data_IF_881057485273
#
_entry.id   IF_881057485273
#
_cell.length_a   1.000
_cell.length_b   1.000
_cell.length_c   1.000
_cell.angle_alpha   90.00
_cell.angle_beta   90.00
_cell.angle_gamma   90.00
#
_symmetry.space_group_name_H-M   'P 1'
#
loop_
_entity.id
_entity.type
_entity.pdbx_description
1 polymer ?
#
# COMPACT_ATOMS: atom_id res chain seq x y z
N UNK A 1 -13.52 -11.56 -22.30
CA UNK A 1 -13.46 -10.56 -22.53
C UNK A 1 -14.09 -9.55 -22.05
N UNK A 2 -12.93 -8.53 -21.41
CA UNK A 2 -11.53 -8.36 -21.28
C UNK A 2 -11.60 -7.27 -20.23
N UNK A 3 -10.67 -7.49 -19.22
CA UNK A 3 -10.00 -6.42 -18.30
C UNK A 3 -9.20 -6.95 -17.13
N UNK A 4 -8.07 -6.52 -17.37
CA UNK A 4 -6.74 -7.04 -16.71
C UNK A 4 -7.57 -5.94 -15.83
N UNK A 5 -7.93 -6.23 -14.44
CA UNK A 5 -8.06 -5.58 -13.26
C UNK A 5 -7.13 -5.38 -12.38
N UNK A 6 -6.12 -4.59 -13.13
CA UNK A 6 -4.81 -4.46 -12.89
C UNK A 6 -4.09 -3.10 -13.04
N UNK A 7 -2.91 -2.15 -12.91
CA UNK A 7 -2.28 -1.83 -13.59
C UNK A 7 -1.22 -2.14 -14.36
N UNK A 8 -1.34 -1.45 -15.79
CA UNK A 8 -0.80 -1.41 -16.66
C UNK A 8 0.57 -0.09 -16.91
N UNK A 9 1.43 0.08 -17.45
CA UNK A 9 2.50 0.58 -18.55
C UNK A 9 3.14 -0.17 -18.80
N UNK A 10 3.03 0.03 -20.55
CA UNK A 10 3.59 -0.56 -21.29
C UNK A 10 3.59 -2.29 -21.12
N UNK A 11 5.02 -3.11 -21.19
CA UNK A 11 5.31 -4.21 -20.37
C UNK A 11 5.21 -4.57 -19.01
N UNK A 12 5.27 -3.98 -18.41
CA UNK A 12 4.87 -3.52 -17.06
C UNK A 12 3.25 -3.65 -16.05
N UNK A 13 3.07 -4.88 -15.92
CA UNK A 13 1.80 -5.26 -14.86
C UNK A 13 1.88 -5.32 -13.47
N UNK A 14 0.64 -5.01 -12.87
CA UNK A 14 0.47 -4.96 -11.49
C UNK A 14 -0.89 -5.58 -10.90
N UNK A 15 -0.91 -6.49 -10.44
CA UNK A 15 -2.48 -6.73 -9.68
C UNK A 15 -3.11 -5.50 -8.94
N UNK A 16 -2.48 -4.37 -8.86
CA UNK A 16 -3.11 -3.18 -8.17
C UNK A 16 -4.72 -3.12 -9.17
N UNK A 17 -5.81 -3.22 -7.96
CA UNK A 17 -7.09 -2.23 -8.51
C UNK A 17 -7.04 -0.34 -7.91
N UNK A 18 -7.45 -0.22 -8.43
CA UNK A 18 -7.54 1.58 -8.33
C UNK A 18 -8.99 1.63 -8.16
N UNK A 19 -9.67 1.85 -7.00
CA UNK A 19 -10.88 1.64 -6.69
C UNK A 19 -11.44 3.17 -6.48
N UNK A 20 -10.47 4.39 -6.24
CA UNK A 20 -11.11 5.75 -5.95
C UNK A 20 -9.96 6.56 -6.47
N UNK A 21 -9.71 7.43 -6.75
CA UNK A 21 -9.02 8.71 -7.20
C UNK A 21 -8.37 8.69 -8.25
N UNK A 22 -8.05 8.92 -9.11
CA UNK A 22 -7.27 9.16 -10.36
C UNK A 22 -5.88 9.90 -10.79
N UNK A 23 -5.51 10.22 -9.08
CA UNK A 23 -3.70 11.03 -9.11
C UNK A 23 -3.79 12.41 -9.55
N UNK A 24 -4.43 13.13 -9.95
CA UNK A 24 -4.85 14.21 -11.30
C UNK A 24 -5.21 14.90 -9.85
N UNK A 25 -6.73 14.74 -8.95
CA UNK A 25 -7.05 15.31 -7.99
C UNK A 25 -7.13 14.83 -6.38
N UNK A 26 -6.44 15.27 -6.07
CA UNK A 26 -6.00 14.28 -4.79
C UNK A 26 -7.73 14.34 -3.73
N UNK A 27 -7.15 13.24 -2.59
CA UNK A 27 -9.10 13.63 -2.41
C UNK A 27 -8.26 14.38 -0.98
N UNK A 28 -9.37 14.95 -0.83
CA UNK A 28 -9.07 15.99 0.74
C UNK A 28 -9.47 14.92 1.84
N UNK A 29 -8.27 15.45 2.98
CA UNK A 29 -8.56 14.35 4.51
C UNK A 29 -9.78 14.37 4.77
N UNK A 30 -10.09 15.92 4.90
CA UNK A 30 -11.65 15.93 5.48
C UNK A 30 -12.68 14.98 4.60
N UNK A 31 -12.29 14.43 3.49
CA UNK A 31 -13.22 13.70 2.79
C UNK A 31 -13.00 12.46 2.90
N UNK A 32 -12.17 11.91 3.66
CA UNK A 32 -11.44 10.50 4.21
C UNK A 32 -12.49 10.05 5.46
N UNK A 33 -13.54 9.68 5.33
CA UNK A 33 -14.28 9.50 6.93
C UNK A 33 -14.18 7.53 6.96
N UNK A 34 -13.54 7.55 8.37
CA UNK A 34 -13.41 6.19 8.68
C UNK A 34 -14.60 6.02 9.99
N UNK A 35 -15.54 4.55 9.31
CA UNK A 35 -16.32 4.34 10.21
C UNK A 35 -15.80 3.05 11.12
N UNK A 36 -16.09 2.87 12.27
CA UNK A 36 -15.51 1.72 13.04
C UNK A 36 -16.37 1.14 13.47
N UNK A 37 -16.81 -0.39 13.02
CA UNK A 37 -17.25 -0.90 13.86
C UNK A 37 -16.50 -1.79 15.14
N UNK A 38 -17.23 -1.91 16.43
CA UNK A 38 -15.93 -2.28 17.49
C UNK A 38 -16.33 -3.54 17.33
N UNK A 39 -16.73 -4.48 16.87
CA UNK A 39 -16.61 -6.03 16.77
C UNK A 39 -15.48 -6.47 15.97
N UNK A 40 -14.63 -6.94 16.54
CA UNK A 40 -14.01 -8.47 15.82
C UNK A 40 -14.70 -9.12 14.37
N UNK A 41 -13.41 -9.29 13.57
CA UNK A 41 -14.04 -10.34 12.48
C UNK A 41 -14.51 -11.43 12.90
N UNK A 42 -15.27 -12.49 12.34
CA UNK A 42 -15.31 -13.78 12.58
C UNK A 42 -14.77 -14.62 11.22
N UNK A 43 -13.76 -15.59 11.76
CA UNK A 43 -13.26 -16.45 10.64
C UNK A 43 -14.02 -17.39 10.47
N UNK A 44 -14.54 -18.52 9.67
CA UNK A 44 -15.35 -19.32 9.24
C UNK A 44 -14.16 -20.49 9.78
N UNK A 45 -14.93 -21.73 10.41
CA UNK A 45 -14.28 -22.95 11.18
C UNK A 45 -12.70 -23.06 10.43
N UNK A 46 -12.91 -23.17 9.20
CA UNK A 46 -11.60 -23.76 8.64
C UNK A 46 -10.30 -22.91 8.72
N UNK A 47 -10.77 -21.39 8.23
CA UNK A 47 -9.74 -20.29 9.13
C UNK A 47 -9.25 -19.99 9.93
N UNK A 48 -10.36 -20.45 11.44
CA UNK A 48 -9.71 -20.98 12.69
C UNK A 48 -9.03 -21.72 12.58
N UNK A 49 -9.80 -23.16 12.35
CA UNK A 49 -8.35 -24.06 13.05
C UNK A 49 -6.51 -23.36 12.27
N UNK A 50 -6.55 -23.12 11.30
CA UNK A 50 -5.30 -22.65 10.52
C UNK A 50 -4.63 -21.33 11.40
N UNK A 51 -5.89 -20.44 12.05
CA UNK A 51 -5.31 -19.55 13.53
C UNK A 51 -4.67 -20.17 14.13
N UNK A 52 -5.06 -21.06 15.15
CA UNK A 52 -4.75 -21.73 16.21
C UNK A 52 -3.50 -22.07 15.82
N UNK A 53 -2.98 -23.19 15.09
CA UNK A 53 -1.90 -23.32 14.13
C UNK A 53 -0.83 -22.42 14.03
N UNK A 54 -1.39 -21.09 13.76
CA UNK A 54 -0.18 -20.44 13.68
C UNK A 54 -0.03 -19.75 14.77
N UNK A 55 -1.03 -19.37 15.79
CA UNK A 55 -0.86 -19.33 17.49
C UNK A 55 0.06 -20.14 17.89
N UNK A 56 -0.27 -21.53 18.05
CA UNK A 56 0.47 -22.54 18.75
C UNK A 56 2.18 -22.41 17.86
N UNK A 57 2.15 -22.36 17.10
CA UNK A 57 3.75 -22.30 16.12
C UNK A 57 4.44 -20.82 16.50
N UNK A 58 3.36 -19.73 16.39
CA UNK A 58 4.30 -18.49 16.86
C UNK A 58 4.97 -18.79 18.63
N UNK A 59 4.12 -19.44 19.29
CA UNK A 59 4.19 -19.72 20.63
C UNK A 59 5.66 -20.85 20.48
N UNK A 60 5.76 -21.71 20.08
CA UNK A 60 6.85 -22.46 19.83
C UNK A 60 7.75 -22.19 19.48
N UNK A 61 7.91 -21.16 18.34
CA UNK A 61 8.95 -20.20 18.39
C UNK A 61 9.56 -19.33 19.18
N UNK A 62 8.45 -19.05 19.80
CA UNK A 62 9.06 -17.52 21.18
C UNK A 62 9.90 -18.36 22.20
N UNK A 63 9.49 -19.74 22.24
CA UNK A 63 10.00 -20.54 23.55
C UNK A 63 11.37 -21.25 23.03
N UNK A 64 11.38 -21.48 21.86
CA UNK A 64 12.89 -21.73 21.39
C UNK A 64 13.95 -20.36 21.42
N UNK A 65 13.43 -19.68 21.05
CA UNK A 65 14.71 -17.98 21.30
C UNK A 65 14.42 -18.07 19.87
N UNK A 66 13.41 -18.12 19.42
CA UNK A 66 13.49 -18.03 16.85
C UNK A 66 12.76 -17.04 17.10
N UNK A 67 13.10 -16.55 16.28
CA UNK A 67 12.23 -15.28 15.43
C UNK A 67 10.46 -15.29 15.49
N UNK A 68 10.12 -14.79 15.80
CA UNK A 68 8.24 -14.77 15.67
C UNK A 68 7.89 -13.66 15.73
N UNK A 69 6.62 -13.67 15.34
CA UNK A 69 5.34 -12.67 15.27
C UNK A 69 4.96 -12.44 16.27
N UNK A 70 4.39 -10.99 16.56
CA UNK A 70 3.57 -10.88 17.76
C UNK A 70 2.23 -10.38 17.32
N UNK A 71 1.29 -11.46 17.85
CA UNK A 71 -0.52 -10.85 17.59
C UNK A 71 -0.73 -9.74 17.96
N UNK A 72 -0.53 -9.14 16.99
CA UNK A 72 -0.67 -7.29 17.26
C UNK A 72 -2.06 -7.09 16.48
N UNK A 73 -2.70 -5.92 17.28
CA UNK A 73 -3.89 -5.50 16.89
C UNK A 73 -4.19 -4.82 15.99
N UNK A 74 -5.30 -5.22 14.93
CA UNK A 74 -5.34 -4.82 13.28
C UNK A 74 -6.92 -4.47 13.56
N UNK A 75 -6.97 -3.65 12.06
CA UNK A 75 -7.89 -3.19 11.52
C UNK A 75 -8.64 -4.35 9.86
N UNK A 76 -10.03 -4.91 9.96
CA UNK A 76 -9.98 -5.44 8.82
C UNK A 76 -11.23 -4.28 7.72
N UNK A 77 -11.35 -4.35 6.28
CA UNK A 77 -11.75 -3.96 5.44
C UNK A 77 -13.61 -4.48 5.70
N UNK A 78 -14.59 -3.75 5.99
CA UNK A 78 -15.92 -4.13 6.37
C UNK A 78 -16.64 -3.72 5.31
N UNK A 79 -16.02 -2.65 4.45
CA UNK A 79 -17.14 -1.91 3.34
C UNK A 79 -16.86 -0.81 2.63
N UNK A 80 -16.49 -0.42 1.73
CA UNK A 80 -15.98 1.03 1.01
C UNK A 80 -17.36 1.39 0.08
N UNK A 81 -17.70 2.82 0.38
CA UNK A 81 -18.45 3.46 -0.26
C UNK A 81 -17.64 4.96 -0.88
N UNK A 82 -18.34 5.32 -2.17
CA UNK A 82 -17.97 6.60 -2.50
C UNK A 82 -19.66 7.76 -2.86
N UNK A 83 -19.21 8.41 -2.25
CA UNK A 83 -20.72 9.40 -2.35
C UNK A 83 -19.75 10.77 -3.49
N UNK A 84 -20.64 11.87 -3.72
CA UNK A 84 -20.45 13.07 -4.40
C UNK A 84 -21.26 13.88 -3.56
N UNK A 85 -20.61 14.78 -3.40
CA UNK A 85 -21.10 16.09 -2.53
C UNK A 85 -20.95 17.83 -3.31
N UNK A 86 -22.00 18.45 -2.82
CA UNK A 86 -22.05 19.47 -3.58
C UNK A 86 -22.14 19.88 -4.94
N UNK A 87 -22.01 20.72 -5.46
CA UNK A 87 -22.34 21.10 -7.32
C UNK A 87 -21.23 20.68 -8.35
N UNK A 88 -20.11 20.90 -7.57
CA UNK A 88 -18.57 20.37 -7.83
C UNK A 88 -18.33 19.01 -8.09
N UNK A 89 -19.00 18.34 -7.69
CA UNK A 89 -19.02 17.13 -7.41
C UNK A 89 -17.81 16.06 -6.54
N UNK A 90 -17.35 16.87 -5.56
CA UNK A 90 -16.32 16.35 -4.77
C UNK A 90 -16.30 14.94 -4.12
N UNK A 91 -15.71 14.10 -4.41
CA UNK A 91 -15.71 12.72 -4.10
C UNK A 91 -15.61 12.90 -2.12
N UNK A 92 -16.24 12.06 -1.90
CA UNK A 92 -16.67 11.88 0.08
C UNK A 92 -16.38 10.19 0.01
N UNK A 93 -15.18 9.91 0.45
CA UNK A 93 -15.03 8.18 0.93
C UNK A 93 -15.54 7.77 2.28
N UNK A 94 -15.83 6.85 2.04
CA UNK A 94 -16.19 6.35 3.33
C UNK A 94 -15.84 5.04 3.20
N UNK A 95 -14.50 4.79 4.74
CA UNK A 95 -13.84 3.39 4.81
C UNK A 95 -14.63 2.82 6.24
N UNK A 96 -15.34 1.80 5.84
CA UNK A 96 -15.92 0.75 7.00
C UNK A 96 -14.69 0.24 7.51
N UNK A 97 -14.35 0.13 9.20
CA UNK A 97 -13.35 -1.07 9.59
C UNK A 97 -13.88 -1.67 10.92
N UNK A 98 -13.32 -2.80 10.61
CA UNK A 98 -13.61 -4.15 12.13
C UNK A 98 -12.26 -4.20 12.56
N UNK A 99 -12.46 -4.80 14.08
CA UNK A 99 -11.27 -4.93 14.39
C UNK A 99 -10.98 -6.32 14.55
N UNK A 100 -9.51 -6.64 14.02
CA UNK A 100 -9.08 -7.58 13.25
C UNK A 100 -7.32 -7.69 14.35
N UNK A 101 -6.92 -8.89 14.06
CA UNK A 101 -5.96 -9.49 14.72
C UNK A 101 -4.72 -9.62 13.39
N UNK A 102 -3.52 -9.85 13.80
CA UNK A 102 -2.16 -10.28 13.03
C UNK A 102 -2.62 -11.68 12.34
N UNK A 103 -2.93 -12.86 13.60
CA UNK A 103 -3.05 -14.16 13.07
C UNK A 103 -4.06 -13.60 12.24
N UNK A 104 -5.41 -13.24 12.44
CA UNK A 104 -6.23 -13.79 11.97
C UNK A 104 -5.92 -13.17 10.11
N UNK A 105 -5.12 -12.25 10.41
CA UNK A 105 -4.41 -11.59 9.37
C UNK A 105 -3.43 -13.13 8.13
N UNK A 106 -3.09 -13.28 8.84
CA UNK A 106 -1.85 -14.30 8.57
C UNK A 106 -2.96 -16.06 8.18
N UNK A 107 -3.92 -16.46 8.61
CA UNK A 107 -4.76 -17.40 8.49
C UNK A 107 -5.37 -17.01 7.20
N UNK A 108 -5.95 -15.77 6.55
CA UNK A 108 -6.51 -15.49 6.18
C UNK A 108 -5.83 -15.32 4.83
N UNK A 109 -4.43 -14.90 4.67
CA UNK A 109 -3.58 -14.67 3.94
C UNK A 109 -3.22 -16.21 2.99
N UNK A 110 -3.37 -17.48 3.70
CA UNK A 110 -3.04 -18.26 2.97
C UNK A 110 -4.37 -18.54 1.78
N UNK A 111 -4.39 -17.39 0.84
CA UNK A 111 -5.35 -18.08 -0.28
C UNK A 111 -5.48 -18.89 -1.18
N UNK A 112 -4.53 -19.52 -1.06
CA UNK A 112 -4.43 -20.46 -2.00
C UNK A 112 -3.48 -22.34 -1.48
N UNK A 113 -3.82 -22.07 -0.04
CA UNK A 113 -4.05 -23.57 1.16
C UNK A 113 -4.92 -24.13 0.84
N UNK A 114 -4.79 -25.65 0.61
CA UNK A 114 -6.17 -25.88 0.54
C UNK A 114 -6.74 -26.62 1.72
N UNK A 115 -8.20 -26.23 1.70
CA UNK A 115 -9.38 -26.93 2.60
C UNK A 115 -9.15 -28.55 2.62
N UNK A 116 -10.42 -29.19 3.01
CA UNK A 116 -10.28 -30.59 3.13
C UNK A 116 -11.24 -31.62 2.07
N UNK A 117 -11.58 -29.73 1.56
CA UNK A 117 -12.26 -30.72 0.29
C UNK A 117 -11.35 -30.19 -1.04
N UNK A 118 -10.60 -29.81 -1.36
CA UNK A 118 -9.75 -29.32 -2.20
C UNK A 118 -9.98 -27.73 -2.98
N UNK A 119 -11.10 -26.97 -1.90
CA UNK A 119 -11.02 -25.63 -2.56
C UNK A 119 -9.93 -24.95 -0.95
N UNK A 120 -10.27 -23.62 -1.55
CA UNK A 120 -9.00 -22.85 -1.37
C UNK A 120 -9.38 -21.51 -1.06
N UNK A 121 -9.05 -20.57 -0.07
CA UNK A 121 -9.89 -19.27 0.52
C UNK A 121 -10.37 -18.52 -1.08
N UNK A 122 -8.79 -18.52 -1.69
CA UNK A 122 -9.23 -17.57 -3.28
C UNK A 122 -10.61 -18.26 -3.71
N UNK A 123 -10.63 -19.38 -3.97
CA UNK A 123 -11.70 -19.69 -4.72
C UNK A 123 -13.06 -19.76 -4.32
N UNK A 124 -13.16 -19.96 -2.80
CA UNK A 124 -14.85 -19.95 -2.62
C UNK A 124 -15.01 -18.46 -2.29
N UNK A 125 -13.98 -17.36 -1.52
CA UNK A 125 -14.55 -16.66 -0.84
C UNK A 125 -13.99 -14.79 -1.69
N UNK A 126 -13.66 -15.35 -2.70
CA UNK A 126 -12.87 -13.64 -3.42
C UNK A 126 -13.73 -14.58 -4.96
N UNK A 127 -14.07 -12.93 -5.27
CA UNK A 127 -14.21 -13.23 -6.87
C UNK A 127 -13.80 -11.90 -7.58
N UNK A 128 -13.34 -12.46 -8.62
CA UNK A 128 -12.08 -11.61 -9.03
C UNK A 128 -12.85 -10.86 -10.24
N UNK A 129 -14.32 -10.72 -10.45
CA UNK A 129 -14.83 -9.69 -11.10
C UNK A 129 -15.01 -8.23 -10.02
N UNK A 130 -15.19 -8.86 -8.94
CA UNK A 130 -15.47 -7.94 -7.80
C UNK A 130 -14.95 -8.19 -6.29
N UNK A 131 -13.52 -7.59 -6.70
CA UNK A 131 -12.95 -7.86 -5.04
C UNK A 131 -13.12 -6.30 -4.14
N UNK A 132 -14.38 -5.97 -4.37
CA UNK A 132 -14.38 -4.76 -3.13
C UNK A 132 -15.58 -5.38 -2.40
N UNK A 133 -16.22 -6.23 -2.54
CA UNK A 133 -17.56 -6.99 -2.23
C UNK A 133 -17.02 -8.75 -1.36
N UNK A 134 -15.17 -8.57 -1.47
CA UNK A 134 -15.10 -9.73 -0.14
C UNK A 134 -15.25 -9.85 1.40
N UNK A 135 -15.57 -10.50 1.63
CA UNK A 135 -15.57 -10.70 3.71
C UNK A 135 -14.59 -10.01 4.04
N UNK A 136 -15.45 -9.28 5.05
CA UNK A 136 -14.36 -8.58 6.24
C UNK A 136 -13.02 -9.67 6.70
N UNK A 137 -13.54 -10.89 6.96
CA UNK A 137 -11.96 -11.49 7.26
C UNK A 137 -11.14 -11.93 6.39
N UNK A 138 -11.22 -11.14 5.08
CA UNK A 138 -10.48 -11.64 3.80
C UNK A 138 -10.00 -9.98 3.74
N UNK A 139 -9.96 -9.35 4.38
CA UNK A 139 -9.39 -7.97 4.32
C UNK A 139 -8.98 -7.53 5.63
N UNK A 140 -8.36 -8.29 5.98
CA UNK A 140 -7.93 -7.66 7.29
C UNK A 140 -6.37 -7.46 7.81
N UNK A 141 -6.54 -6.37 6.86
CA UNK A 141 -5.03 -5.01 6.19
C UNK A 141 -5.39 -4.20 5.87
N UNK A 142 -4.85 -3.08 6.01
CA UNK A 142 -4.97 -1.59 5.00
C UNK A 142 -3.60 -1.10 5.19
N UNK A 143 -3.03 -1.13 4.10
CA UNK A 143 -1.65 -0.49 3.67
C UNK A 143 -1.53 1.21 3.43
N UNK A 144 -1.08 1.45 4.17
CA UNK A 144 -0.75 2.99 3.05
C UNK A 144 1.23 3.67 2.45
N UNK A 145 0.83 3.42 1.16
CA UNK A 145 2.14 3.85 0.73
C UNK A 145 2.00 5.26 -0.12
N UNK A 146 3.47 5.74 0.28
CA UNK A 146 3.55 7.21 -0.11
C UNK A 146 4.77 7.02 -0.85
N UNK A 147 4.40 8.16 -2.25
CA UNK A 147 5.99 8.85 -3.02
C UNK A 147 6.31 9.46 -2.06
N UNK A 148 7.68 9.94 -1.80
CA UNK A 148 8.31 11.00 -1.51
C UNK A 148 9.19 11.31 -2.82
N UNK A 149 8.56 12.86 -3.44
CA UNK A 149 9.62 13.81 -3.97
C UNK A 149 10.61 14.86 -2.81
N UNK A 150 11.52 14.65 -3.31
CA UNK A 150 12.33 15.74 -2.53
C UNK A 150 12.11 16.98 -3.20
N UNK A 151 12.90 18.29 -2.34
CA UNK A 151 12.83 19.65 -2.64
C UNK A 151 13.80 20.05 -4.05
N UNK A 152 14.40 19.21 -4.24
CA UNK A 152 15.16 18.92 -5.41
C UNK A 152 14.89 18.35 -6.67
N UNK A 153 13.77 18.02 -6.47
CA UNK A 153 12.80 17.23 -7.48
C UNK A 153 13.31 15.65 -7.96
N UNK A 154 13.82 14.70 -6.98
CA UNK A 154 13.76 13.71 -7.08
C UNK A 154 12.71 12.76 -6.25
N UNK A 155 12.49 12.00 -7.43
CA UNK A 155 11.26 11.06 -6.63
C UNK A 155 12.42 9.72 -5.89
N UNK A 156 11.78 9.39 -4.46
CA UNK A 156 12.66 8.42 -3.80
C UNK A 156 12.20 7.18 -3.85
N UNK A 157 12.51 6.57 -4.11
CA UNK A 157 12.68 4.57 -4.20
C UNK A 157 13.12 3.88 -3.25
N UNK A 158 12.41 3.11 -2.76
CA UNK A 158 12.86 1.87 -1.68
C UNK A 158 13.00 0.75 -2.08
N UNK A 159 13.81 0.03 -1.74
CA UNK A 159 14.30 -1.21 -1.40
C UNK A 159 13.92 -2.41 -0.55
N UNK A 160 12.54 -2.95 -0.18
CA UNK A 160 13.07 -3.94 1.12
C UNK A 160 13.85 -4.66 1.07
N UNK A 161 13.90 -5.15 2.71
CA UNK A 161 14.82 -5.99 3.18
C UNK A 161 14.61 -7.55 2.52
N UNK A 162 15.63 -8.03 3.04
CA UNK A 162 15.35 -10.07 2.69
C UNK A 162 14.51 -10.14 4.04
N UNK A 163 14.37 -9.36 5.14
CA UNK A 163 14.18 -9.75 6.82
C UNK A 163 12.56 -9.24 6.73
N UNK A 164 11.66 -8.79 6.37
CA UNK A 164 10.19 -8.46 5.96
C UNK A 164 9.65 -9.32 5.60
N UNK A 165 8.61 -9.74 6.33
CA UNK A 165 7.29 -11.16 6.41
C UNK A 165 6.43 -11.14 5.33
N UNK A 166 6.82 -10.01 4.46
CA UNK A 166 6.14 -10.00 3.00
C UNK A 166 6.82 -8.74 2.03
N UNK A 167 6.74 -9.34 0.99
CA UNK A 167 7.52 -8.56 -0.88
C UNK A 167 9.02 -8.37 0.08
N UNK A 168 9.59 -9.21 0.42
CA UNK A 168 11.15 -9.09 0.76
C UNK A 168 12.07 -9.00 -0.49
N UNK A 169 12.98 -8.15 -0.53
CA UNK A 169 13.38 -7.75 -2.11
C UNK A 169 13.05 -7.15 -2.94
N UNK A 170 12.01 -6.36 -2.83
CA UNK A 170 11.06 -6.09 -3.81
C UNK A 170 11.33 -4.53 -3.68
N UNK A 171 11.38 -3.81 -5.10
CA UNK A 171 11.28 -2.48 -5.02
C UNK A 171 10.03 -1.92 -4.96
N UNK A 172 9.48 -0.73 -3.72
CA UNK A 172 8.78 -0.54 -3.16
C UNK A 172 8.62 1.14 -3.17
N UNK A 173 7.40 1.65 -2.68
CA UNK A 173 6.85 3.00 -2.38
C UNK A 173 8.04 3.37 -1.35
N UNK A 174 8.01 4.89 -1.58
CA UNK A 174 9.22 5.61 -0.46
C UNK A 174 9.49 5.15 1.15
N UNK A 175 8.07 4.77 1.41
CA UNK A 175 7.44 4.48 2.86
C UNK A 175 6.08 3.21 2.26
N UNK A 176 6.09 2.92 3.36
CA UNK A 176 4.96 1.54 3.46
C UNK A 176 4.53 1.14 4.95
N UNK A 177 3.08 1.84 5.30
CA UNK A 177 2.81 1.10 6.37
C UNK A 177 1.83 1.11 6.38
N UNK A 178 1.38 0.19 7.58
CA UNK A 178 -0.17 -0.51 7.88
C UNK A 178 -1.10 0.29 8.96
N UNK A 179 -2.10 0.45 8.63
CA UNK A 179 -2.99 0.97 9.70
C UNK A 179 -2.57 0.08 11.41
N UNK A 180 -2.08 0.38 12.23
CA UNK A 180 -2.31 -0.20 13.28
C UNK A 180 -3.04 0.43 14.61
N UNK A 181 -4.07 -0.85 14.96
CA UNK A 181 -5.17 -0.07 15.91
C UNK A 181 -4.23 0.27 17.28
N UNK A 182 -3.23 -0.10 17.31
CA UNK A 182 -2.42 0.10 18.81
C UNK A 182 -1.73 1.47 18.30
N UNK A 183 -1.48 2.12 17.40
CA UNK A 183 -0.63 3.26 17.40
C UNK A 183 -1.37 4.61 16.78
N UNK A 184 -2.61 3.46 15.94
CA UNK A 184 -3.58 5.04 15.51
C UNK A 184 -4.66 5.36 16.11
N UNK A 185 -5.18 4.37 16.71
CA UNK A 185 -6.36 4.58 17.76
C UNK A 185 -6.19 5.57 18.58
N UNK A 186 -6.89 7.13 18.76
CA UNK A 186 -6.35 7.37 19.90
C UNK A 186 -7.48 7.57 20.30
N UNK A 187 -7.50 6.58 21.71
CA UNK A 187 -8.72 6.15 22.14
C UNK A 187 -9.41 5.84 21.71
N UNK A 188 -11.51 6.18 21.84
CA UNK A 188 -12.39 5.14 21.58
C UNK A 188 -11.98 6.07 19.52
N UNK A 189 -11.84 6.88 18.89
CA UNK A 189 -11.47 6.87 18.32
C UNK A 189 -11.39 6.77 16.50
N UNK A 190 -11.81 6.44 15.82
CA UNK A 190 -11.07 5.79 14.51
C UNK A 190 -9.47 6.34 14.12
N UNK A 191 -8.94 5.29 13.13
CA UNK A 191 -7.98 6.20 12.90
C UNK A 191 -8.25 6.96 11.61
N UNK A 192 -6.73 7.78 11.22
CA UNK A 192 -6.92 8.68 10.23
C UNK A 192 -5.78 8.22 8.95
N UNK A 193 -5.98 8.06 8.13
CA UNK A 193 -4.70 7.76 6.80
C UNK A 193 -3.96 8.71 6.43
N UNK A 194 -4.32 10.14 6.80
CA UNK A 194 -3.11 10.95 6.66
C UNK A 194 -2.14 10.63 7.90
N UNK A 195 -2.65 10.53 9.42
CA UNK A 195 -2.19 10.42 10.65
C UNK A 195 -1.05 9.58 10.15
N UNK A 196 -1.42 8.25 9.71
CA UNK A 196 -0.69 6.69 9.60
C UNK A 196 0.64 7.37 8.56
N UNK A 197 0.13 7.75 7.37
CA UNK A 197 0.90 8.19 6.14
C UNK A 197 1.87 8.99 7.44
N UNK A 198 1.91 9.78 7.95
CA UNK A 198 2.30 10.72 8.23
C UNK A 198 3.65 10.37 9.60
N UNK A 199 3.06 9.14 10.33
CA UNK A 199 3.80 8.43 11.06
C UNK A 199 4.87 7.57 10.38
N UNK A 200 4.23 6.14 9.07
CA UNK A 200 5.02 6.22 8.40
C UNK A 200 6.42 7.12 7.81
N UNK A 201 6.12 8.16 7.36
CA UNK A 201 6.88 9.32 6.63
C UNK A 201 8.12 9.51 8.38
N UNK A 202 7.50 9.80 9.38
CA UNK A 202 8.44 9.90 10.46
C UNK A 202 9.31 8.80 10.96
N UNK A 203 8.35 7.51 10.82
CA UNK A 203 9.47 6.29 11.60
C UNK A 203 10.24 5.63 10.31
N UNK A 204 9.92 5.36 9.22
CA UNK A 204 11.30 5.17 8.09
C UNK A 204 12.18 6.46 7.66
N UNK A 205 12.17 7.44 7.56
CA UNK A 205 12.80 8.45 7.15
C UNK A 205 13.07 9.87 8.02
N UNK A 206 12.56 9.93 9.51
CA UNK A 206 12.69 11.00 10.28
C UNK A 206 12.70 12.33 9.84
N UNK A 207 11.21 12.32 9.03
CA UNK A 207 11.02 13.68 8.29
C UNK A 207 9.35 13.90 8.77
N UNK A 208 9.00 15.16 9.71
CA UNK A 208 8.35 15.77 10.51
C UNK A 208 7.31 16.23 9.61
N UNK A 209 6.09 16.09 9.90
CA UNK A 209 4.79 16.64 9.13
C UNK A 209 4.92 18.40 8.47
N UNK A 210 5.79 18.99 9.41
CA UNK A 210 6.16 20.48 8.48
C UNK A 210 6.90 20.71 7.47
N UNK A 211 7.21 19.45 7.25
CA UNK A 211 8.83 19.65 6.34
C UNK A 211 7.83 18.96 4.84
N UNK A 212 6.80 18.93 4.36
CA UNK A 212 6.61 18.36 3.40
C UNK A 212 4.76 18.44 3.29
N UNK A 213 4.34 18.76 2.16
CA UNK A 213 3.00 18.44 1.51
C UNK A 213 2.58 17.30 1.36
N UNK A 214 1.21 16.89 1.88
CA UNK A 214 1.00 15.28 1.86
C UNK A 214 -0.38 15.24 1.18
N UNK A 215 -0.80 14.61 0.30
CA UNK A 215 -1.84 14.41 -0.70
C UNK A 215 -2.53 12.72 -0.69
N UNK A 216 -3.44 12.36 -0.59
CA UNK A 216 -3.76 11.16 -0.90
C UNK A 216 -4.32 11.35 -2.44
N UNK A 217 -3.48 10.30 -3.61
CA UNK A 217 -3.95 10.12 -4.90
C UNK A 217 -5.05 9.18 -5.03
N UNK A 218 -4.87 7.79 -4.11
CA UNK A 218 -6.12 6.90 -4.90
C UNK A 218 -6.37 6.10 -3.31
N UNK A 219 -7.77 5.37 -3.30
CA UNK A 219 -7.66 4.05 -2.67
C UNK A 219 -7.80 2.49 -3.64
N UNK A 220 -7.09 1.37 -3.19
CA UNK A 220 -6.80 0.66 -4.45
C UNK A 220 -6.47 -0.66 -3.47
N UNK A 221 -6.75 -2.01 -4.16
CA UNK A 221 -6.88 -3.47 -3.98
C UNK A 221 -5.76 -3.87 -4.77
N UNK A 222 -5.17 -4.67 -3.95
CA UNK A 222 -4.34 -5.47 -4.52
C UNK A 222 -4.98 -6.98 -4.60
N UNK A 223 -5.43 -6.94 -5.74
CA UNK A 223 -6.77 -8.07 -5.96
C UNK A 223 -5.42 -9.43 -5.99
N UNK A 224 -4.72 -9.79 -5.87
CA UNK A 224 -3.74 -10.93 -5.88
C UNK A 224 -4.18 -11.54 -4.56
N UNK A 225 -3.59 -10.57 -3.85
CA UNK A 225 -3.69 -10.41 -2.15
C UNK A 225 -4.81 -10.30 -1.25
N UNK A 226 -5.65 -9.92 -1.79
CA UNK A 226 -7.05 -9.11 -1.11
C UNK A 226 -6.47 -7.95 0.06
N UNK A 227 -5.66 -7.19 -0.41
CA UNK A 227 -5.17 -6.40 0.48
C UNK A 227 -5.93 -4.77 0.19
N UNK A 228 -6.55 -3.83 0.83
CA UNK A 228 -6.54 -2.35 0.87
C UNK A 228 -5.40 -2.04 0.88
N UNK A 229 -5.36 -0.68 0.56
CA UNK A 229 -4.42 0.68 0.35
C UNK A 229 -4.53 1.75 -0.25
N UNK A 230 -4.21 2.44 0.52
CA UNK A 230 -4.19 3.84 -0.03
C UNK A 230 -2.97 4.65 -0.38
N UNK A 231 -2.59 4.98 -1.85
CA UNK A 231 -1.78 5.90 -2.48
C UNK A 231 -1.80 7.16 -2.11
N UNK A 232 -0.46 7.52 -1.85
CA UNK A 232 0.10 9.65 -1.30
C UNK A 232 1.32 9.65 -1.99
N UNK A 233 1.31 11.10 -2.08
CA UNK A 233 2.32 12.21 -2.54
C UNK A 233 2.86 12.55 -1.19
N UNK A 234 3.69 12.84 -0.59
CA UNK A 234 4.55 13.67 -0.17
C UNK A 234 5.74 14.41 -0.80
N UNK A 235 5.34 15.73 -0.93
CA UNK A 235 6.24 16.85 -1.36
C UNK A 235 7.33 17.53 -0.56
N UNK A 236 8.62 17.28 -0.04
CA UNK A 236 9.52 17.57 0.90
C UNK A 236 9.48 19.33 0.19
N UNK A 237 9.50 19.82 1.54
CA UNK A 237 9.61 21.50 1.20
C UNK A 237 11.04 21.83 1.23
N UNK A 238 12.14 21.18 1.68
CA UNK A 238 13.47 21.57 1.92
C UNK A 238 14.79 20.76 1.71
N UNK A 239 14.41 19.62 2.10
CA UNK A 239 15.05 18.55 1.87
C UNK A 239 15.89 18.33 0.58
N UNK A 240 16.37 17.51 0.31
CA UNK A 240 17.16 17.23 -0.66
C UNK A 240 16.95 15.78 -0.87
N UNK A 241 17.02 15.21 -1.85
CA UNK A 241 17.05 13.48 -1.91
C UNK A 241 18.45 12.95 -1.29
N UNK A 242 19.78 13.52 -1.26
CA UNK A 242 20.61 13.34 -0.72
C UNK A 242 20.51 13.45 0.46
N UNK A 243 20.16 14.27 1.47
CA UNK A 243 19.81 14.41 2.87
C UNK A 243 18.58 14.02 3.52
N UNK A 244 18.08 13.42 2.60
CA UNK A 244 16.99 12.12 3.04
C UNK A 244 18.13 11.04 3.45
N UNK A 245 18.75 10.98 2.69
CA UNK A 245 19.64 9.29 2.55
C UNK A 245 20.46 9.48 3.84
N UNK A 246 20.88 10.44 3.91
CA UNK A 246 21.88 10.91 4.93
C UNK A 246 21.35 10.76 6.28
N UNK A 247 19.81 11.57 6.95
CA UNK A 247 19.39 11.61 8.09
C UNK A 247 18.40 10.16 7.74
N UNK A 248 18.51 9.00 7.10
CA UNK A 248 18.03 8.01 7.51
C UNK A 248 19.37 6.82 7.90
N UNK A 249 20.44 7.62 7.65
CA UNK A 249 21.94 6.85 8.14
C UNK A 249 21.75 7.29 9.30
N UNK A 250 21.45 7.82 9.99
CA UNK A 250 21.76 8.47 11.37
C UNK A 250 21.01 7.92 12.30
N UNK A 251 20.24 6.88 11.97
CA UNK A 251 19.26 5.95 13.04
C UNK A 251 17.44 6.44 12.83
N UNK A 252 16.77 5.83 12.41
CA UNK A 252 15.42 5.31 12.41
C UNK A 252 14.94 4.36 13.20
N UNK A 253 13.77 4.13 13.51
CA UNK A 253 13.09 3.07 14.22
C UNK A 253 12.87 2.07 13.29
N UNK A 254 12.65 2.38 11.84
CA UNK A 254 12.57 1.03 11.14
C UNK A 254 13.45 1.08 10.05
N UNK A 255 14.78 1.59 10.16
CA UNK A 255 15.58 1.15 9.17
C UNK A 255 15.56 -0.26 8.72
N UNK A 256 15.35 -1.31 9.15
CA UNK A 256 15.66 -2.29 9.14
C UNK A 256 14.61 -3.26 7.82
N UNK A 257 13.50 -2.14 7.85
CA UNK A 257 12.77 -2.71 6.52
C UNK A 257 13.14 -2.58 5.52
N UNK A 258 14.09 -1.61 5.08
CA UNK A 258 14.70 -1.07 3.86
C UNK A 258 16.20 -1.24 3.93
N UNK A 259 16.61 -2.35 2.72
CA UNK A 259 17.51 -2.00 2.60
C UNK A 259 18.58 -0.92 2.04
N UNK A 260 17.75 -0.38 1.10
CA UNK A 260 18.63 1.01 0.27
C UNK A 260 17.37 1.95 0.06
N UNK A 261 17.59 2.71 -0.04
CA UNK A 261 17.09 4.25 -1.10
C UNK A 261 17.47 4.43 -1.84
N UNK A 262 17.04 4.74 -3.39
CA UNK A 262 17.50 4.93 -4.54
C UNK A 262 16.91 6.43 -5.15
N UNK A 263 17.27 7.16 -5.99
CA UNK A 263 16.54 8.32 -6.50
C UNK A 263 16.81 8.80 -8.02
N UNK A 264 15.54 9.01 -8.40
CA UNK A 264 15.66 9.43 -9.87
C UNK A 264 15.06 10.97 -10.02
N UNK A 265 15.55 11.37 -10.66
CA UNK A 265 14.78 12.81 -11.55
C UNK A 265 13.30 12.57 -11.59
N UNK A 266 12.74 13.73 -10.50
CA UNK A 266 11.44 13.66 -10.64
C UNK A 266 10.47 13.90 -12.18
N UNK A 267 10.72 13.92 -12.98
CA UNK A 267 9.75 14.12 -14.71
C UNK A 267 9.33 12.73 -15.35
N UNK A 268 8.83 12.96 -16.59
CA UNK A 268 8.11 12.08 -16.84
C UNK A 268 9.08 10.97 -17.38
N UNK A 269 9.81 11.18 -18.27
CA UNK A 269 10.72 10.92 -18.50
C UNK A 269 11.72 9.42 -17.95
N UNK A 270 12.78 10.08 -17.13
CA UNK A 270 12.97 9.40 -16.20
C UNK A 270 12.26 8.39 -15.31
N UNK A 271 11.25 8.55 -14.50
CA UNK A 271 10.67 7.25 -13.73
C UNK A 271 10.06 6.70 -14.54
N UNK A 272 9.63 6.87 -16.02
CA UNK A 272 8.67 6.08 -16.50
C UNK A 272 10.24 4.93 -17.25
N UNK A 273 10.92 5.40 -17.31
CA UNK A 273 12.02 4.68 -17.57
C UNK A 273 12.66 3.98 -16.41
N UNK A 274 12.73 4.28 -15.05
CA UNK A 274 13.30 4.14 -14.34
C UNK A 274 12.32 2.80 -13.86
N UNK A 275 11.21 2.47 -13.28
CA UNK A 275 9.82 1.83 -13.52
C UNK A 275 9.90 0.84 -14.49
N UNK A 276 10.22 0.88 -15.96
CA UNK A 276 9.91 0.16 -17.30
C UNK A 276 11.61 -0.60 -16.93
N UNK A 277 12.81 -0.23 -16.57
CA UNK A 277 13.96 -0.94 -16.45
C UNK A 277 13.86 -2.57 -16.37
N UNK A 278 14.65 -3.37 -17.60
CA UNK A 278 14.78 -4.54 -17.48
C UNK A 278 15.02 -5.15 -16.28
N UNK A 279 16.15 -4.67 -15.24
CA UNK A 279 16.58 -5.12 -14.17
C UNK A 279 15.64 -5.12 -13.29
N UNK A 280 13.93 -4.62 -13.23
CA UNK A 280 13.95 -4.16 -12.12
C UNK A 280 12.35 -4.62 -12.52
N UNK A 281 11.78 -4.83 -13.83
CA UNK A 281 10.06 -4.36 -13.99
C UNK A 281 9.49 -5.96 -13.95
N UNK A 282 10.22 -6.84 -12.92
CA UNK A 282 9.32 -7.94 -12.76
C UNK A 282 9.30 -7.83 -11.31
N UNK A 283 10.13 -7.04 -10.74
CA UNK A 283 10.56 -6.36 -9.10
C UNK A 283 9.62 -5.99 -8.08
N UNK A 284 8.69 -5.08 -8.38
CA UNK A 284 7.81 -3.99 -7.88
C UNK A 284 7.05 -4.28 -7.26
N UNK A 285 6.86 -4.12 -6.10
CA UNK A 285 5.48 -4.36 -4.95
C UNK A 285 4.62 -3.64 -5.57
N UNK A 286 3.44 -4.48 -5.30
CA UNK A 286 1.90 -4.37 -6.53
C UNK A 286 1.57 -2.78 -6.28
N UNK A 287 2.04 -2.05 -5.30
CA UNK A 287 1.69 -0.31 -5.17
C UNK A 287 2.53 0.14 -5.59
N UNK A 288 3.37 0.08 -6.09
CA UNK A 288 4.75 0.76 -6.30
C UNK A 288 4.43 1.96 -7.61
N UNK A 289 4.63 0.59 -8.63
CA UNK A 289 4.96 1.47 -9.83
C UNK A 289 3.01 2.16 -10.01
N UNK A 290 2.38 1.94 -9.80
CA UNK A 290 0.87 2.16 -10.25
C UNK A 290 1.16 3.89 -8.93
N UNK A 291 1.83 4.02 -7.72
CA UNK A 291 1.71 5.19 -7.25
C UNK A 291 2.74 6.15 -7.98
N UNK A 292 3.62 5.73 -8.07
CA UNK A 292 4.68 6.57 -8.53
C UNK A 292 4.19 7.50 -10.19
N UNK A 293 3.68 6.21 -11.33
CA UNK A 293 2.58 6.98 -12.22
C UNK A 293 1.89 8.18 -11.42
N UNK A 294 0.61 8.02 -10.51
CA UNK A 294 -0.21 8.42 -10.39
C UNK A 294 0.78 10.05 -9.94
N UNK A 295 1.86 9.84 -9.27
CA UNK A 295 2.34 11.07 -8.44
C UNK A 295 2.91 12.10 -10.18
N UNK A 296 3.36 11.28 -11.19
CA UNK A 296 3.45 12.11 -12.21
C UNK A 296 1.90 13.06 -12.60
N UNK A 297 1.00 12.23 -12.85
CA UNK A 297 -0.15 12.46 -13.48
C UNK A 297 -0.44 13.75 -12.60
N UNK A 298 -0.32 13.47 -10.98
CA UNK A 298 -0.94 14.78 -10.03
C UNK A 298 0.00 16.25 -10.18
N UNK A 299 1.45 15.71 -10.54
CA UNK A 299 2.57 17.07 -11.06
C UNK A 299 2.14 17.62 -12.50
N UNK A 300 2.13 16.71 -13.43
CA UNK A 300 2.18 17.03 -14.80
C UNK A 300 0.98 17.09 -15.88
N UNK A 301 -0.61 16.72 -15.17
CA UNK A 301 -1.57 16.46 -15.56
C UNK A 301 -1.54 15.11 -16.23
N UNK A 302 -2.69 14.04 -16.54
CA UNK A 302 -2.64 13.15 -17.13
C UNK A 302 -2.18 13.21 -18.59
N UNK A 303 -2.92 13.84 -19.17
CA UNK A 303 -2.83 13.50 -20.55
C UNK A 303 -1.71 13.99 -21.24
N UNK A 304 -0.36 14.82 -20.52
CA UNK A 304 1.16 14.73 -20.43
C UNK A 304 1.50 14.00 -20.33
N UNK A 305 1.08 12.95 -19.44
CA UNK A 305 1.53 11.52 -18.86
C UNK A 305 1.54 10.13 -19.65
N UNK A 306 0.17 10.07 -19.87
CA UNK A 306 -0.08 9.49 -20.84
C UNK A 306 0.55 9.75 -22.17
N UNK A 307 0.37 10.51 -23.03
CA UNK A 307 1.24 11.10 -24.01
C UNK A 307 2.58 10.77 -24.19
N UNK A 308 3.00 10.79 -23.13
CA UNK A 308 4.62 10.91 -22.93
C UNK A 308 5.14 9.46 -22.62
N UNK A 309 4.48 8.70 -21.11
CA UNK A 309 4.47 7.20 -21.62
C UNK A 309 4.53 6.43 -23.07
N UNK A 310 3.32 6.66 -23.29
CA UNK A 310 3.53 6.06 -25.05
C UNK A 310 4.76 6.08 -25.74
N UNK A 311 5.20 6.94 -25.96
CA UNK A 311 6.15 7.66 -26.80
C UNK A 311 7.49 6.61 -26.36
N UNK A 312 7.57 6.73 -25.17
CA UNK A 312 8.96 6.26 -24.34
C UNK A 312 8.53 4.69 -24.75
N UNK A 313 7.60 3.91 -24.61
CA UNK A 313 7.04 2.61 -24.52
C UNK A 313 7.85 2.22 -26.10
N UNK A 314 7.09 2.95 -27.10
CA UNK A 314 7.14 2.64 -28.30
C UNK A 314 8.89 2.77 -28.83
N UNK A 315 9.68 3.67 -28.08
CA UNK A 315 10.89 3.97 -27.95
C UNK A 315 11.62 2.55 -27.91
N UNK A 316 11.39 2.11 -26.88
CA UNK A 316 12.10 0.73 -25.96
C UNK A 316 11.36 -0.79 -26.87
N UNK A 317 10.40 -0.43 -27.48
CA UNK A 317 10.19 -1.63 -28.56
C UNK A 317 10.93 -1.80 -29.84
N UNK A 318 11.16 -0.12 -30.19
CA UNK A 318 11.98 -0.37 -31.71
C UNK A 318 13.77 -0.27 -31.38
N UNK A 319 13.84 -0.46 -29.97
CA UNK A 319 15.44 -0.87 -29.90
C UNK A 319 15.91 -2.11 -29.63
#
# INVERSE_FOLDING_TARGET
MLTPQGFRLGPLFTDLLIVEGDGEHPIPEHSARIILDPQFVNLPDELAEWREEIEAEQARRRNEGLTHFWNGLRYAVAGFSVTRVGVDEEPEIFLRLKNADYFTFLAAQQLDREFRDGSTPRSRYLDPEDPQNAPDFMCCSFGVNVAVVSADNKAIFARRSAQVGSGALLWNSSVNEAISRSLDSQGRKPPNLFDVARRGISEELAIHSNEYGLELLAISIDVNKQQWGALFLASLNRLSAHEVVERRSRGVPDKWENTALDYEEFQIDPVIKYLLRPDRINDWATSAAPLFYLSLVRRFGRASVEQRSTQIIAGIDSA
#
